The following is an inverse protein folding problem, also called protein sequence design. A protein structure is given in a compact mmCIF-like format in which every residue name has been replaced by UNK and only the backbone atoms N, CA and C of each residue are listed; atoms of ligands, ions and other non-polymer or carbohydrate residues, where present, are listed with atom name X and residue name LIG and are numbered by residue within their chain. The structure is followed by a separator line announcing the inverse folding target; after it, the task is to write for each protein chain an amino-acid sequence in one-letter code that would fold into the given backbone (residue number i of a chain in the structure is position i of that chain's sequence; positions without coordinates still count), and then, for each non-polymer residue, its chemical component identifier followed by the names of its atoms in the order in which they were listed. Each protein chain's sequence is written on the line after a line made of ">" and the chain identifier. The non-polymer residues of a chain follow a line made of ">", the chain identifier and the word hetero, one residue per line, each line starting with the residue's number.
data_IF_667888665480
#
_entry.id   IF_667888665480
#
_cell.length_a   1.000
_cell.length_b   1.000
_cell.length_c   1.000
_cell.angle_alpha   90.00
_cell.angle_beta   90.00
_cell.angle_gamma   90.00
#
_symmetry.space_group_name_H-M   'P 1'
#
loop_
_entity.id
_entity.type
_entity.pdbx_description
1 polymer ?
#
# COMPACT_ATOMS: atom_id res chain seq x y z
N UNK A 1 -11.04 21.26 -22.89
CA UNK A 1 -9.94 21.35 -21.99
C UNK A 1 -10.02 20.57 -20.87
N UNK A 2 -10.16 19.48 -20.25
CA UNK A 2 -10.82 18.81 -19.27
C UNK A 2 -9.87 19.56 -17.76
N UNK A 3 -11.09 20.22 -16.87
CA UNK A 3 -10.31 21.37 -16.12
C UNK A 3 -9.67 19.87 -15.09
N UNK A 4 -8.39 20.14 -15.00
CA UNK A 4 -7.70 19.36 -13.89
C UNK A 4 -7.59 19.89 -12.50
N UNK A 5 -8.50 19.77 -12.04
CA UNK A 5 -8.95 20.06 -10.28
C UNK A 5 -7.87 19.33 -9.54
N UNK A 6 -7.01 18.60 -9.75
CA UNK A 6 -6.02 17.89 -8.99
C UNK A 6 -4.89 18.21 -8.99
N UNK A 7 -4.54 19.13 -9.72
CA UNK A 7 -2.91 19.59 -10.43
C UNK A 7 -1.78 18.75 -10.63
N UNK A 8 -2.86 17.43 -10.93
CA UNK A 8 -2.25 15.91 -11.67
C UNK A 8 -2.99 15.33 -12.25
N UNK A 9 -2.19 14.63 -12.98
CA UNK A 9 -2.99 13.16 -14.07
C UNK A 9 -3.22 12.10 -13.48
N UNK A 10 -4.59 11.24 -12.95
CA UNK A 10 -4.34 10.15 -12.43
C UNK A 10 -3.47 9.24 -13.18
N UNK A 11 -2.92 8.89 -12.70
CA UNK A 11 -1.50 7.75 -13.21
C UNK A 11 -2.51 6.10 -13.99
N UNK A 12 -2.26 5.73 -15.08
CA UNK A 12 -2.66 4.52 -15.14
C UNK A 12 -1.66 3.52 -15.22
N UNK A 13 -1.58 3.14 -14.27
CA UNK A 13 -0.69 1.54 -13.88
C UNK A 13 -0.83 0.78 -15.48
N UNK A 14 0.16 0.46 -16.23
CA UNK A 14 0.31 -0.39 -17.26
C UNK A 14 0.92 -1.60 -17.50
N UNK A 15 0.82 -2.84 -17.84
CA UNK A 15 1.95 -3.83 -18.37
C UNK A 15 3.15 -3.80 -17.92
N UNK A 16 3.63 -2.03 -18.70
CA UNK A 16 4.95 -1.79 -18.10
C UNK A 16 5.73 -0.58 -17.15
N UNK A 17 4.30 -0.82 -16.21
CA UNK A 17 4.68 0.08 -14.80
C UNK A 17 3.95 -1.10 -13.76
N UNK A 18 4.11 -2.02 -13.16
CA UNK A 18 3.84 -2.04 -11.89
C UNK A 18 3.79 -1.41 -10.36
N UNK A 19 4.78 -0.33 -10.29
CA UNK A 19 4.68 0.49 -9.37
C UNK A 19 4.82 1.81 -9.85
N UNK A 20 3.81 2.62 -9.04
CA UNK A 20 3.82 4.04 -9.57
C UNK A 20 4.98 4.60 -8.82
N UNK A 21 5.77 5.48 -9.26
CA UNK A 21 6.67 6.51 -8.61
C UNK A 21 6.26 7.85 -9.05
N UNK A 22 6.49 9.04 -8.32
CA UNK A 22 6.73 9.92 -9.13
C UNK A 22 7.87 10.54 -9.45
N UNK A 23 8.44 11.65 -10.15
CA UNK A 23 9.29 12.23 -10.36
C UNK A 23 10.34 12.46 -9.55
N UNK A 24 11.62 11.49 -9.63
CA UNK A 24 12.78 11.98 -8.86
C UNK A 24 12.61 11.14 -7.40
N UNK A 25 11.48 10.13 -7.39
CA UNK A 25 11.07 9.39 -6.31
C UNK A 25 10.07 10.19 -5.42
N UNK A 26 9.68 11.29 -5.77
CA UNK A 26 8.57 12.32 -5.04
C UNK A 26 7.09 11.42 -5.20
N UNK A 27 6.62 11.70 -3.80
CA UNK A 27 4.95 11.59 -3.89
C UNK A 27 4.33 11.89 -5.21
N UNK A 28 3.59 11.22 -6.05
CA UNK A 28 2.34 11.48 -7.09
C UNK A 28 1.76 12.45 -6.54
N UNK A 29 1.06 12.44 -5.38
CA UNK A 29 0.35 13.09 -5.17
C UNK A 29 0.47 14.65 -5.08
N UNK A 30 1.41 15.02 -3.82
CA UNK A 30 1.74 16.60 -3.23
C UNK A 30 2.81 16.92 -4.66
N UNK A 31 3.68 16.02 -4.96
CA UNK A 31 5.10 16.28 -5.51
C UNK A 31 6.09 16.53 -4.61
N UNK A 32 5.82 16.72 -3.30
CA UNK A 32 6.54 16.88 -2.00
C UNK A 32 6.81 15.27 -1.07
N UNK A 33 7.92 15.26 -0.81
CA UNK A 33 8.61 14.03 0.03
C UNK A 33 9.23 13.19 -0.75
N UNK A 34 10.38 12.74 -0.24
CA UNK A 34 10.83 11.30 -0.56
C UNK A 34 9.80 9.99 -0.36
N UNK A 35 9.46 9.05 -1.37
CA UNK A 35 8.95 7.92 -1.28
C UNK A 35 9.89 6.49 -1.65
N UNK A 36 9.98 5.79 -0.34
CA UNK A 36 10.81 4.58 -0.57
C UNK A 36 11.89 5.11 0.41
N UNK A 37 12.92 4.12 0.57
CA UNK A 37 13.95 3.87 1.74
C UNK A 37 14.91 5.37 1.16
N UNK A 38 15.97 5.70 1.87
CA UNK A 38 15.75 5.49 3.65
C UNK A 38 14.66 6.11 4.45
N UNK A 39 13.12 6.69 3.09
CA UNK A 39 12.29 7.50 3.73
C UNK A 39 11.62 6.77 4.46
N UNK A 40 10.51 7.20 5.43
CA UNK A 40 9.09 6.48 5.61
C UNK A 40 8.04 6.62 4.29
N UNK A 41 7.38 5.51 4.40
CA UNK A 41 6.21 5.82 2.73
C UNK A 41 4.74 4.58 3.03
N UNK A 42 3.77 5.24 2.51
CA UNK A 42 2.88 4.51 2.56
C UNK A 42 2.66 3.76 1.19
N UNK A 43 2.37 2.35 0.97
CA UNK A 43 1.81 1.81 -0.35
C UNK A 43 0.18 1.27 0.16
N UNK A 44 -0.49 1.03 -1.30
CA UNK A 44 -1.51 0.26 -1.38
C UNK A 44 -1.62 -0.77 -2.56
N UNK A 45 -1.45 -2.02 -2.34
CA UNK A 45 -0.67 -2.99 -3.19
C UNK A 45 -2.20 -3.56 -3.18
N UNK A 46 -2.00 -4.79 -4.73
CA UNK A 46 -2.77 -5.49 -5.01
C UNK A 46 -2.52 -6.01 -6.28
N UNK A 47 -3.36 -7.17 -6.37
CA UNK A 47 -3.12 -8.01 -7.68
C UNK A 47 -3.53 -9.73 -7.48
N UNK A 48 -2.91 -10.91 -8.19
CA UNK A 48 -2.94 -12.04 -7.60
C UNK A 48 -1.21 -12.35 -7.95
N UNK A 49 -1.18 -13.26 -7.18
CA UNK A 49 -0.49 -14.38 -6.32
C UNK A 49 -0.07 -15.40 -6.79
N UNK A 50 0.45 -16.43 -8.12
CA UNK A 50 0.24 -17.10 -8.64
C UNK A 50 0.71 -18.29 -7.05
N UNK A 51 0.25 -19.29 -6.10
CA UNK A 51 0.46 -19.89 -5.17
C UNK A 51 0.90 -21.23 -5.40
N UNK A 52 2.42 -21.52 -5.21
CA UNK A 52 3.18 -22.84 -5.06
C UNK A 52 2.76 -23.41 -4.16
N UNK A 53 2.26 -24.53 -3.99
CA UNK A 53 2.04 -25.32 -3.12
C UNK A 53 2.84 -26.91 -2.95
N UNK A 54 4.63 -26.69 -1.89
CA UNK A 54 5.33 -27.18 -2.06
C UNK A 54 5.85 -27.93 -2.92
N UNK A 55 7.37 -28.45 -2.30
CA UNK A 55 8.41 -29.02 -4.03
C UNK A 55 7.88 -29.66 -4.91
N UNK A 56 6.39 -30.44 -4.87
CA UNK A 56 6.35 -31.20 -5.76
C UNK A 56 5.08 -31.16 -6.43
N UNK A 57 5.13 -30.64 -8.04
CA UNK A 57 3.83 -30.29 -9.17
C UNK A 57 3.49 -29.32 -9.02
N UNK A 58 3.96 -28.19 -9.95
CA UNK A 58 3.16 -27.20 -10.47
C UNK A 58 2.10 -27.06 -11.41
N UNK A 59 1.03 -27.97 -10.57
CA UNK A 59 -0.50 -27.84 -11.19
C UNK A 59 -1.28 -27.16 -10.24
N UNK A 60 -1.25 -26.30 -9.70
CA UNK A 60 -2.03 -25.70 -8.85
C UNK A 60 -2.14 -24.31 -9.69
N UNK A 61 -3.19 -23.75 -10.81
CA UNK A 61 -3.07 -22.76 -11.36
C UNK A 61 -3.96 -21.64 -10.73
N UNK A 62 -3.90 -21.96 -9.38
CA UNK A 62 -4.45 -21.04 -8.11
C UNK A 62 -3.85 -19.72 -7.90
N UNK A 63 -4.58 -18.97 -8.51
CA UNK A 63 -3.98 -17.24 -8.43
C UNK A 63 -4.77 -16.98 -6.91
N UNK A 64 -4.00 -16.80 -5.82
CA UNK A 64 -4.52 -15.93 -4.86
C UNK A 64 -4.67 -14.34 -4.99
N UNK A 65 -5.97 -13.51 -4.91
CA UNK A 65 -5.92 -12.39 -5.03
C UNK A 65 -6.12 -11.47 -3.72
N UNK A 66 -4.81 -10.15 -3.51
CA UNK A 66 -4.61 -9.88 -2.37
C UNK A 66 -5.11 -8.01 -3.09
N UNK A 67 -5.03 -7.33 -1.67
CA UNK A 67 -5.20 -6.42 -1.31
C UNK A 67 -4.94 -5.79 0.10
N UNK A 68 -3.87 -4.95 -0.12
CA UNK A 68 -2.79 -4.48 0.94
C UNK A 68 -2.58 -3.11 1.40
N UNK A 69 -2.72 -2.37 2.71
CA UNK A 69 -2.11 -1.17 3.18
C UNK A 69 -1.13 -1.39 3.77
N UNK A 70 0.08 -1.19 3.50
CA UNK A 70 1.45 -0.77 4.64
C UNK A 70 1.73 0.18 4.07
N UNK A 71 2.53 0.34 5.71
CA UNK A 71 3.23 1.60 6.10
C UNK A 71 5.03 1.32 6.36
N UNK A 72 5.71 1.39 5.79
CA UNK A 72 7.44 1.37 5.99
C UNK A 72 7.82 2.52 6.70
N UNK A 73 8.51 2.30 7.83
CA UNK A 73 9.56 3.25 8.14
C UNK A 73 11.17 3.37 7.41
N UNK A 74 11.57 4.29 7.75
CA UNK A 74 12.93 4.31 7.30
C UNK A 74 13.91 3.36 7.84
N UNK A 75 14.49 2.81 7.24
CA UNK A 75 15.16 1.29 7.75
C UNK A 75 16.37 2.13 8.79
N UNK A 76 17.27 1.89 10.23
CA UNK A 76 18.25 2.71 10.66
C UNK A 76 19.82 2.16 9.94
N UNK A 77 19.87 0.89 9.75
CA UNK A 77 20.60 0.30 9.08
C UNK A 77 21.22 0.83 7.45
N UNK A 78 20.20 1.31 6.95
CA UNK A 78 20.26 2.21 5.75
C UNK A 78 20.23 3.47 5.78
N UNK A 79 20.34 4.36 7.04
CA UNK A 79 20.49 5.75 7.07
C UNK A 79 19.10 5.84 7.22
N UNK A 80 18.27 5.48 7.29
CA UNK A 80 16.53 5.90 7.84
C UNK A 80 17.10 7.68 8.76
N UNK A 81 15.99 8.26 8.30
CA UNK A 81 16.09 9.34 9.08
C UNK A 81 14.16 9.34 9.34
N UNK A 82 14.06 10.30 10.46
CA UNK A 82 12.52 10.41 10.98
C UNK A 82 12.29 9.96 12.56
N UNK A 83 11.43 10.08 13.01
CA UNK A 83 10.94 9.49 14.20
C UNK A 83 10.48 8.08 14.05
N UNK A 84 10.80 6.94 13.29
CA UNK A 84 9.90 6.09 12.71
C UNK A 84 10.36 4.97 12.17
N UNK A 85 11.85 5.12 13.21
CA UNK A 85 12.75 3.93 12.05
C UNK A 85 12.23 2.58 12.70
N UNK A 86 12.31 1.43 11.63
CA UNK A 86 12.17 0.46 12.05
C UNK A 86 11.40 0.00 12.24
N UNK A 87 9.97 0.71 12.25
CA UNK A 87 8.63 0.28 12.23
C UNK A 87 8.17 -0.28 11.28
N UNK A 88 7.28 -0.96 11.42
CA UNK A 88 6.17 -1.30 9.77
C UNK A 88 4.69 -1.20 10.67
N UNK A 89 3.87 -1.17 10.08
CA UNK A 89 2.29 -1.59 9.95
C UNK A 89 1.57 -2.01 8.98
N UNK A 90 0.70 -2.95 8.90
CA UNK A 90 0.11 -3.25 7.45
C UNK A 90 -1.36 -3.58 7.89
N UNK A 91 -2.12 -3.90 7.03
CA UNK A 91 -3.43 -4.87 6.68
C UNK A 91 -4.01 -5.32 5.62
N UNK A 92 -4.67 -6.48 5.18
CA UNK A 92 -4.84 -6.98 4.63
C UNK A 92 -6.57 -6.34 4.28
N UNK A 93 -6.71 -6.03 3.53
CA UNK A 93 -8.38 -5.51 3.11
C UNK A 93 -9.13 -6.64 1.98
N UNK A 94 -8.34 -7.48 1.19
CA UNK A 94 -8.78 -8.57 0.61
C UNK A 94 -7.46 -9.75 0.82
N UNK A 95 -7.63 -11.16 1.00
CA UNK A 95 -6.99 -11.68 0.87
C UNK A 95 -7.47 -13.24 0.54
N UNK A 96 -6.64 -14.11 -0.44
CA UNK A 96 -6.64 -15.43 -0.37
C UNK A 96 -8.02 -15.23 -1.38
N UNK A 97 -8.56 -13.98 -2.36
CA UNK A 97 -9.39 -14.29 -3.23
C UNK A 97 -9.51 -15.35 -4.17
N UNK A 98 -10.20 -16.03 -4.85
CA UNK A 98 -10.59 -17.14 -5.22
C UNK A 98 -10.20 -16.56 -6.72
N UNK A 99 -9.26 -17.34 -7.75
CA UNK A 99 -8.54 -16.83 -9.43
C UNK A 99 -8.09 -15.16 -9.42
N UNK A 100 -7.41 -14.84 -8.13
CA UNK A 100 -6.74 -13.69 -8.04
C UNK A 100 -7.63 -12.30 -8.20
N UNK A 101 -9.21 -12.72 -8.24
CA UNK A 101 -9.84 -10.90 -8.70
C UNK A 101 -10.87 -11.40 -7.49
N UNK A 102 -11.34 -9.45 -7.39
CA UNK A 102 -12.27 -9.65 -6.73
C UNK A 102 -12.91 -7.97 -6.68
N UNK A 103 -14.28 -7.90 -6.31
CA UNK A 103 -14.68 -6.76 -6.36
C UNK A 103 -15.37 -6.04 -5.41
N UNK A 104 -15.51 -4.87 -4.91
CA UNK A 104 -15.92 -4.41 -3.89
C UNK A 104 -16.98 -3.00 -4.60
N UNK A 105 -18.52 -3.79 -4.19
CA UNK A 105 -19.23 -3.38 -4.51
C UNK A 105 -20.15 -2.05 -3.45
N UNK A 106 -20.52 -0.63 -3.89
CA UNK A 106 -20.81 0.28 -3.32
C UNK A 106 -22.27 1.15 -3.76
N UNK A 107 -23.04 1.31 -3.16
CA UNK A 107 -24.15 1.97 -3.45
C UNK A 107 -24.34 3.12 -3.86
N UNK A 108 -22.87 3.92 -3.40
CA UNK A 108 -22.75 5.28 -3.80
C UNK A 108 -21.14 5.51 -3.94
N UNK A 109 -20.79 6.70 -4.60
CA UNK A 109 -19.62 7.18 -4.52
C UNK A 109 -19.03 7.60 -3.47
N UNK A 110 -19.75 8.32 -2.81
CA UNK A 110 -19.99 8.71 -1.12
C UNK A 110 -19.57 7.49 -0.49
N UNK A 111 -20.07 5.93 -0.23
CA UNK A 111 -19.59 4.89 0.28
C UNK A 111 -18.35 4.77 0.15
N UNK A 112 -18.39 4.90 -1.34
CA UNK A 112 -16.79 4.42 -1.58
C UNK A 112 -15.70 4.78 -1.03
N UNK A 113 -15.99 6.67 -1.47
CA UNK A 113 -14.93 7.31 -0.76
C UNK A 113 -14.61 7.42 0.83
N UNK A 114 -15.86 7.08 1.60
CA UNK A 114 -16.22 7.12 3.51
C UNK A 114 -15.21 5.66 3.49
N UNK A 115 -15.34 4.50 2.85
CA UNK A 115 -14.60 2.91 3.30
C UNK A 115 -12.85 3.48 2.97
N UNK A 116 -13.08 3.75 1.50
CA UNK A 116 -10.99 4.47 1.38
C UNK A 116 -11.00 4.98 2.79
N UNK A 117 -11.23 5.81 3.08
CA UNK A 117 -10.55 7.35 4.60
C UNK A 117 -10.83 6.09 5.48
N UNK A 118 -11.80 5.00 5.46
CA UNK A 118 -11.59 4.30 6.90
C UNK A 118 -10.91 3.14 6.55
N UNK A 119 -10.33 2.75 5.56
CA UNK A 119 -8.76 2.01 5.43
C UNK A 119 -7.36 2.94 5.49
N UNK A 120 -7.63 4.28 5.36
CA UNK A 120 -6.19 4.86 5.85
C UNK A 120 -6.46 5.20 7.24
N UNK A 121 -7.35 5.68 7.46
CA UNK A 121 -7.68 5.74 9.32
C UNK A 121 -6.99 4.19 10.04
N UNK A 122 -7.71 3.36 9.82
CA UNK A 122 -7.07 2.16 10.23
C UNK A 122 -5.88 1.61 10.25
N UNK A 123 -4.69 2.40 8.97
CA UNK A 123 -3.49 2.44 9.24
C UNK A 123 -2.84 2.82 9.80
N UNK A 124 -3.35 4.59 10.13
CA UNK A 124 -2.30 5.20 11.22
C UNK A 124 -3.19 4.63 12.26
N UNK A 125 -3.92 4.67 12.40
CA UNK A 125 -4.51 3.58 13.90
C UNK A 125 -3.23 2.58 14.01
N UNK A 126 -2.76 1.66 13.30
CA UNK A 126 -1.94 0.73 13.30
C UNK A 126 -0.16 1.20 13.68
N UNK A 127 0.03 2.43 12.90
CA UNK A 127 0.99 2.86 12.99
C UNK A 127 1.47 3.55 14.40
N UNK A 128 0.18 4.15 14.91
CA UNK A 128 0.04 4.58 16.21
C UNK A 128 0.46 3.48 17.34
N UNK A 129 -0.24 2.53 17.23
CA UNK A 129 0.34 1.29 18.23
C UNK A 129 1.41 0.84 18.22
N UNK A 130 1.96 0.89 16.81
CA UNK A 130 3.30 0.16 16.88
C UNK A 130 4.06 1.13 17.56
N UNK A 131 4.08 2.67 17.24
CA UNK A 131 5.09 3.42 18.18
C UNK A 131 4.78 3.95 19.53
N UNK A 132 3.66 3.29 19.91
CA UNK A 132 3.30 3.60 21.57
C UNK A 132 4.13 2.25 22.10
N UNK A 133 4.29 1.10 21.35
CA UNK A 133 5.44 -0.38 21.95
C UNK A 133 6.60 0.39 21.81
N UNK A 134 7.49 0.83 20.75
CA UNK A 134 8.55 1.41 20.44
C UNK A 134 8.45 1.85 21.99
N UNK A 135 8.30 3.25 22.42
CA UNK A 135 8.20 4.01 23.33
C UNK A 135 8.33 3.16 24.64
N UNK A 136 7.27 2.22 25.13
CA UNK A 136 6.90 1.39 26.25
C UNK A 136 8.31 0.50 26.99
N UNK A 137 9.27 -0.30 25.34
CA UNK A 137 10.19 -1.00 25.79
C UNK A 137 11.78 0.13 25.54
N UNK A 138 11.58 1.22 25.67
CA UNK A 138 12.93 2.31 25.83
C UNK A 138 12.93 2.90 26.95
#
# INVERSE_FOLDING_TARGET
>A
MSDNRFGYELPLLTKDHTVLWGEDGKCFVCGSGLVGEPHSFATMSGGGLQRCQGDTQMSSKEIAGFLSFDWHGGHSDMGGTGVDLDLSANFELASDTANGQFELIFCTTKCMRQFLNNCVDELEDRIQKEQCKGECER
#
